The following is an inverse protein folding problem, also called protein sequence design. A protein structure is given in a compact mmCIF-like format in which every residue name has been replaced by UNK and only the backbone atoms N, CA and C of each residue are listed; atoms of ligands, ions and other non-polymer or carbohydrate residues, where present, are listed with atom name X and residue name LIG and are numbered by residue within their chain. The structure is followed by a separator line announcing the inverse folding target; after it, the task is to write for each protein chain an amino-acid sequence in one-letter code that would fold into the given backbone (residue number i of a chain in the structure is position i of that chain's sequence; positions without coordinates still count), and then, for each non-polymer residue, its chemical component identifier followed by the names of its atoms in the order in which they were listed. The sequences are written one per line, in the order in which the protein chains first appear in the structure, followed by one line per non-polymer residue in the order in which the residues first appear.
data_IF_315828324809
#
_entry.id   IF_315828324809
#
_cell.length_a   1.000
_cell.length_b   1.000
_cell.length_c   1.000
_cell.angle_alpha   90.00
_cell.angle_beta   90.00
_cell.angle_gamma   90.00
#
_symmetry.space_group_name_H-M   'P 1'
#
loop_
_entity.id
_entity.type
_entity.pdbx_description
1 polymer ?
#
# COMPACT_ATOMS: atom_id res chain seq x y z
N UNK A 1 6.16 5.70 37.68
CA UNK A 1 7.57 4.77 37.07
C UNK A 1 6.47 3.05 37.00
N UNK A 2 6.71 2.21 38.36
CA UNK A 2 6.26 0.68 38.44
C UNK A 2 4.53 0.70 37.71
N UNK A 3 4.30 1.08 37.61
CA UNK A 3 2.39 1.23 37.04
C UNK A 3 3.03 0.83 35.51
N UNK A 4 3.75 1.77 34.78
CA UNK A 4 3.58 1.51 33.31
C UNK A 4 4.67 0.53 32.96
N UNK A 5 5.42 0.20 34.20
CA UNK A 5 6.72 -1.09 33.99
C UNK A 5 5.72 -2.55 33.94
N UNK A 6 4.17 -2.68 34.56
CA UNK A 6 3.40 -3.81 34.59
C UNK A 6 2.46 -3.70 33.24
N UNK A 7 2.36 -2.82 32.47
CA UNK A 7 1.66 -2.92 31.30
C UNK A 7 2.05 -4.00 30.19
N UNK A 8 1.11 -4.00 29.39
CA UNK A 8 1.53 -4.97 27.79
C UNK A 8 1.56 -4.38 26.87
N UNK A 9 2.16 -2.95 27.36
CA UNK A 9 2.58 -1.70 26.25
C UNK A 9 3.75 -0.92 26.87
N UNK A 10 4.54 -0.69 25.79
CA UNK A 10 5.82 0.45 26.07
C UNK A 10 5.89 1.88 25.43
N UNK A 11 5.22 3.01 26.68
CA UNK A 11 5.22 4.00 26.09
C UNK A 11 6.81 4.32 26.10
N UNK A 12 7.37 4.63 24.51
CA UNK A 12 8.23 5.10 23.56
C UNK A 12 8.45 6.24 23.19
N UNK A 13 9.18 7.46 23.20
CA UNK A 13 9.76 8.47 23.07
C UNK A 13 9.48 8.35 21.39
N UNK A 14 8.69 9.03 20.89
CA UNK A 14 8.34 9.11 19.16
C UNK A 14 9.53 8.78 18.38
N UNK A 15 10.93 9.34 18.76
CA UNK A 15 12.28 9.46 17.83
C UNK A 15 12.67 7.63 17.99
N UNK A 16 12.60 7.34 18.96
CA UNK A 16 13.19 5.79 19.13
C UNK A 16 12.34 4.54 18.51
N UNK A 17 10.83 5.43 18.22
CA UNK A 17 10.15 3.86 17.31
C UNK A 17 10.36 3.63 16.07
N UNK A 18 11.41 4.17 15.47
CA UNK A 18 11.98 3.33 14.00
C UNK A 18 12.98 2.24 14.45
N UNK A 19 13.29 1.97 15.76
CA UNK A 19 14.09 0.91 16.41
C UNK A 19 13.44 0.26 16.91
N UNK A 20 12.59 0.81 17.72
CA UNK A 20 11.95 -0.43 19.11
C UNK A 20 10.93 -0.46 18.59
N UNK A 21 9.97 -0.38 17.25
CA UNK A 21 8.54 -0.80 17.31
C UNK A 21 8.32 -2.31 16.92
N UNK A 22 7.38 -2.86 17.59
CA UNK A 22 7.15 -4.42 17.24
C UNK A 22 5.78 -5.05 16.73
N UNK A 23 5.36 -4.06 15.96
CA UNK A 23 3.83 -4.39 15.18
C UNK A 23 4.26 -3.73 13.78
N UNK A 24 3.57 -4.06 12.64
CA UNK A 24 3.72 -3.64 11.08
C UNK A 24 3.00 -2.68 11.21
N UNK A 25 3.56 -1.48 10.40
CA UNK A 25 2.36 -0.17 10.26
C UNK A 25 2.41 -0.01 8.64
N UNK A 26 1.26 0.77 8.80
CA UNK A 26 1.28 1.71 7.40
C UNK A 26 2.45 2.86 7.30
N UNK A 27 3.52 1.97 6.21
CA UNK A 27 4.51 3.06 5.92
C UNK A 27 5.18 3.21 7.55
N UNK A 28 5.86 4.52 7.76
CA UNK A 28 6.25 4.98 9.12
C UNK A 28 5.19 5.59 9.87
N UNK A 29 3.89 5.69 9.87
CA UNK A 29 3.17 6.53 10.42
C UNK A 29 2.15 5.42 11.52
N UNK A 30 2.82 5.35 12.91
CA UNK A 30 3.00 5.04 14.33
C UNK A 30 2.18 4.33 14.99
N UNK A 31 0.78 5.66 14.30
CA UNK A 31 -0.74 5.61 14.67
C UNK A 31 -1.36 4.61 14.36
N UNK A 32 -1.28 4.01 12.48
CA UNK A 32 -1.52 3.02 12.24
C UNK A 32 -1.04 1.88 12.20
N UNK A 33 -1.46 1.13 13.04
CA UNK A 33 -1.39 -0.79 13.03
C UNK A 33 -1.96 -1.36 12.18
N UNK A 34 -1.05 -2.34 11.47
CA UNK A 34 -1.47 -3.31 10.21
C UNK A 34 -2.35 -4.33 10.81
N UNK A 35 -3.72 -4.65 10.04
CA UNK A 35 -4.45 -5.88 10.74
C UNK A 35 -3.78 -7.01 9.92
N UNK A 36 -3.89 -8.06 10.74
CA UNK A 36 -3.77 -9.64 9.85
C UNK A 36 -5.05 -10.12 9.09
N UNK A 37 -5.45 -9.11 8.15
CA UNK A 37 -6.71 -9.91 7.27
C UNK A 37 -6.55 -11.40 6.53
N UNK A 38 -5.35 -11.86 6.48
CA UNK A 38 -5.58 -13.39 6.11
C UNK A 38 -6.17 -14.71 6.88
N UNK A 39 -5.75 -13.62 8.30
CA UNK A 39 -6.52 -14.53 9.28
C UNK A 39 -8.26 -14.06 9.40
N UNK A 40 -9.05 -15.70 9.35
CA UNK A 40 -10.27 -15.62 9.10
C UNK A 40 -11.31 -14.44 9.73
N UNK A 41 -10.81 -14.77 11.15
CA UNK A 41 -11.37 -14.11 12.12
C UNK A 41 -11.50 -12.78 12.03
N UNK A 42 -10.07 -12.16 11.62
CA UNK A 42 -10.15 -10.96 11.25
C UNK A 42 -10.38 -9.91 10.41
N UNK A 43 -10.76 -11.20 8.92
CA UNK A 43 -11.28 -10.72 8.11
C UNK A 43 -12.64 -10.59 8.16
N UNK A 44 -14.00 -11.44 8.65
CA UNK A 44 -14.84 -11.62 8.93
C UNK A 44 -15.53 -10.02 9.84
N UNK A 45 -14.81 -10.10 11.02
CA UNK A 45 -14.88 -8.68 11.81
C UNK A 45 -14.53 -7.80 10.87
N UNK A 46 -13.45 -7.22 10.43
CA UNK A 46 -12.94 -5.92 9.48
C UNK A 46 -14.11 -5.38 8.17
N UNK A 47 -14.81 -6.57 7.79
CA UNK A 47 -15.52 -6.93 7.05
C UNK A 47 -17.37 -6.61 7.25
N UNK A 48 -17.70 -6.89 8.43
CA UNK A 48 -18.77 -7.03 8.84
C UNK A 48 -19.65 -6.09 8.52
N UNK A 49 -19.02 -4.74 8.95
CA UNK A 49 -20.46 -3.59 8.25
C UNK A 49 -20.47 -3.67 6.63
N UNK A 50 -19.08 -3.94 5.59
CA UNK A 50 -19.15 -3.80 4.33
C UNK A 50 -20.40 -4.98 4.02
N UNK A 51 -19.86 -6.20 4.29
CA UNK A 51 -20.98 -7.38 4.15
C UNK A 51 -22.87 -7.03 4.24
N UNK A 52 -23.25 -6.29 5.63
CA UNK A 52 -24.28 -5.55 5.96
C UNK A 52 -24.56 -4.64 4.63
N UNK A 53 -23.50 -3.86 5.08
CA UNK A 53 -24.14 -2.92 3.46
C UNK A 53 -24.41 -2.96 2.14
N UNK A 54 -23.65 -4.20 1.63
CA UNK A 54 -24.08 -5.05 0.59
C UNK A 54 -25.50 -5.72 0.39
N UNK A 55 -25.42 -6.57 1.73
CA UNK A 55 -26.64 -7.19 1.86
C UNK A 55 -28.35 -5.94 1.62
N UNK A 56 -28.12 -5.11 2.05
CA UNK A 56 -29.17 -3.84 1.94
C UNK A 56 -28.88 -3.20 0.83
N UNK A 57 -27.99 -3.84 -0.07
CA UNK A 57 -28.50 -3.04 -1.71
C UNK A 57 -27.87 -1.70 -1.08
N UNK A 58 -27.11 -0.99 -0.60
CA UNK A 58 -26.59 0.26 -0.12
C UNK A 58 -25.41 -0.11 -0.64
N UNK A 59 -24.54 -0.63 -1.07
CA UNK A 59 -23.20 -0.53 -1.66
C UNK A 59 -23.35 -1.70 -3.41
N UNK A 60 -22.65 -0.79 -4.48
CA UNK A 60 -22.89 -1.79 -5.53
C UNK A 60 -21.18 -1.78 -5.79
N UNK A 61 -20.54 -1.37 -5.31
CA UNK A 61 -19.00 -1.18 -5.56
C UNK A 61 -18.23 -1.00 -4.28
N UNK A 62 -16.49 -1.96 -4.61
CA UNK A 62 -15.66 -0.93 -3.72
C UNK A 62 -14.48 -0.34 -3.88
N UNK A 63 -13.75 0.41 -3.47
CA UNK A 63 -12.52 0.70 -3.72
C UNK A 63 -11.09 0.36 -2.61
N UNK A 64 -10.27 -0.43 -2.98
CA UNK A 64 -9.36 -1.23 -1.90
C UNK A 64 -8.45 -0.50 -2.01
N UNK A 65 -7.96 -0.04 -0.82
CA UNK A 65 -6.98 0.70 -0.45
C UNK A 65 -6.13 0.14 -0.33
N UNK A 66 -4.47 0.25 -0.50
CA UNK A 66 -3.05 -0.19 -0.31
C UNK A 66 -2.91 -1.91 -0.19
N UNK A 67 -3.29 -2.76 -1.47
CA UNK A 67 -3.54 -4.00 -1.64
C UNK A 67 -2.13 -4.28 -1.23
N UNK A 68 -0.82 -3.55 -1.71
CA UNK A 68 0.17 -4.15 -1.93
C UNK A 68 0.85 -4.41 -0.44
N UNK A 69 -0.01 -3.05 0.94
CA UNK A 69 0.13 -4.24 2.46
C UNK A 69 -0.26 -5.37 2.53
N UNK A 70 -1.21 -5.60 1.48
CA UNK A 70 -1.84 -7.34 2.16
C UNK A 70 -0.31 -8.22 2.27
N UNK A 71 -0.72 -9.38 3.38
CA UNK A 71 0.06 -10.56 3.11
C UNK A 71 0.15 -11.68 2.12
N UNK A 72 -1.49 -11.82 1.04
CA UNK A 72 -2.11 -12.59 0.52
C UNK A 72 -2.74 -11.84 0.00
N UNK A 73 -2.66 -10.94 -1.16
CA UNK A 73 -3.86 -10.44 -1.75
C UNK A 73 -4.32 -11.29 -2.84
N UNK A 74 -4.24 -12.55 -3.12
CA UNK A 74 -4.59 -13.53 -3.91
C UNK A 74 -5.89 -13.86 -3.26
N UNK A 75 -5.35 -14.32 -1.68
CA UNK A 75 -6.57 -15.20 -1.13
C UNK A 75 -7.57 -14.16 -0.48
N UNK A 76 -7.24 -12.92 -0.43
CA UNK A 76 -7.90 -11.77 0.34
C UNK A 76 -9.01 -11.13 -0.82
N UNK A 77 -8.80 -11.35 -1.85
CA UNK A 77 -9.85 -11.30 -2.94
C UNK A 77 -10.94 -12.39 -3.51
N UNK A 78 -10.22 -13.78 -3.36
CA UNK A 78 -10.95 -15.10 -3.27
C UNK A 78 -11.90 -14.71 -1.83
N UNK A 79 -11.86 -14.43 -0.76
CA UNK A 79 -12.52 -14.10 0.10
C UNK A 79 -13.24 -13.06 0.00
N UNK A 80 -13.07 -11.78 -0.57
CA UNK A 80 -13.98 -10.98 -0.54
C UNK A 80 -15.54 -11.16 -1.76
N UNK A 81 -14.83 -11.71 -2.97
CA UNK A 81 -15.60 -12.43 -3.54
C UNK A 81 -16.56 -13.53 -2.77
N UNK A 82 -16.46 -14.15 -2.35
CA UNK A 82 -17.28 -15.08 -1.74
C UNK A 82 -18.25 -14.34 -0.32
N UNK A 83 -17.68 -13.42 -0.01
CA UNK A 83 -18.27 -12.29 0.95
C UNK A 83 -19.57 -11.59 0.26
N UNK A 84 -19.28 -10.89 -1.13
CA UNK A 84 -20.00 -10.31 -2.14
C UNK A 84 -20.94 -11.44 -2.22
N UNK A 85 -20.46 -12.19 -2.56
CA UNK A 85 -21.78 -12.96 -3.35
C UNK A 85 -22.77 -13.73 -2.19
N UNK A 86 -21.99 -14.05 -1.20
CA UNK A 86 -22.63 -13.88 0.25
C UNK A 86 -24.01 -13.39 0.65
N UNK A 87 -23.60 -12.52 0.62
CA UNK A 87 -24.44 -10.52 0.98
C UNK A 87 -24.96 -10.57 -0.21
N UNK A 88 -25.24 -10.62 -1.54
CA UNK A 88 -25.88 -10.20 -2.62
C UNK A 88 -27.57 -11.45 -2.40
N UNK A 89 -26.65 -12.75 -1.90
CA UNK A 89 -27.56 -14.31 -1.95
C UNK A 89 -28.00 -13.88 -3.54
N UNK A 90 -29.55 -14.52 -3.45
CA UNK A 90 -30.42 -14.54 -4.87
C UNK A 90 -30.32 -13.50 -6.44
N UNK A 91 -29.97 -12.40 -5.34
CA UNK A 91 -30.02 -11.31 -6.25
C UNK A 91 -28.74 -10.63 -6.67
N UNK A 92 -27.93 -11.77 -7.42
CA UNK A 92 -26.41 -11.54 -7.88
C UNK A 92 -26.39 -10.71 -8.67
N UNK A 93 -25.68 -9.33 -8.70
CA UNK A 93 -25.53 -8.49 -9.19
C UNK A 93 -24.48 -7.98 -9.65
N UNK A 94 -23.73 -7.67 -10.78
CA UNK A 94 -22.33 -7.20 -11.25
C UNK A 94 -21.73 -5.85 -9.66
N UNK A 95 -20.72 -6.70 -9.35
CA UNK A 95 -20.39 -5.70 -7.90
C UNK A 95 -19.04 -5.14 -8.64
N UNK A 96 -18.54 -3.77 -9.18
CA UNK A 96 -17.78 -3.25 -9.80
C UNK A 96 -16.86 -2.84 -8.44
N UNK A 97 -15.22 -3.78 -8.51
CA UNK A 97 -14.21 -3.51 -7.72
C UNK A 97 -13.08 -3.01 -7.89
N UNK A 98 -12.09 -1.69 -8.18
CA UNK A 98 -11.32 -1.23 -8.28
C UNK A 98 -9.96 -1.19 -6.99
N UNK A 99 -8.73 -1.18 -7.07
CA UNK A 99 -7.57 -1.34 -6.27
C UNK A 99 -6.55 -0.10 -6.70
N UNK A 100 -6.48 0.39 -5.37
CA UNK A 100 -5.05 1.53 -5.32
C UNK A 100 -4.18 0.41 -5.69
N UNK A 101 -3.60 0.42 -6.69
CA UNK A 101 -2.06 -0.14 -7.20
C UNK A 101 -1.28 0.45 -8.02
N UNK A 102 -0.19 1.29 -7.51
CA UNK A 102 0.84 1.73 -8.61
C UNK A 102 1.76 0.25 -9.36
N UNK A 103 1.51 0.94 -10.71
CA UNK A 103 2.12 0.33 -11.52
C UNK A 103 3.40 0.66 -11.94
N UNK A 104 4.59 -0.30 -12.36
CA UNK A 104 5.66 0.35 -12.51
C UNK A 104 5.95 0.61 -13.98
N UNK A 105 6.79 1.04 -14.60
CA UNK A 105 7.29 0.90 -16.22
C UNK A 105 7.48 -0.44 -16.65
N UNK A 106 6.27 -0.54 -17.54
CA UNK A 106 5.99 -1.99 -18.49
C UNK A 106 5.52 -2.85 -17.60
N UNK A 107 5.10 -2.70 -16.46
CA UNK A 107 4.25 -3.46 -14.81
C UNK A 107 2.95 -3.86 -15.58
N UNK A 108 2.68 -4.94 -15.99
CA UNK A 108 0.57 -5.57 -15.95
C UNK A 108 0.68 -5.65 -14.66
N UNK A 109 -0.82 -5.15 -14.68
CA UNK A 109 -1.31 -5.58 -13.89
C UNK A 109 -1.93 -7.14 -13.14
N UNK A 110 -1.66 -7.60 -12.45
CA UNK A 110 -1.46 -8.84 -11.91
C UNK A 110 -3.42 -9.15 -12.06
N UNK A 111 -4.19 -9.89 -12.09
CA UNK A 111 -5.47 -10.56 -12.15
C UNK A 111 -6.05 -11.15 -11.01
N UNK A 112 -6.34 -9.88 -10.37
CA UNK A 112 -7.25 -10.94 -9.08
C UNK A 112 -8.87 -10.84 -9.58
N UNK A 113 -9.18 -11.87 -8.73
CA UNK A 113 -10.77 -12.47 -8.02
C UNK A 113 -12.08 -11.39 -8.22
N UNK A 114 -12.76 -10.98 -9.59
CA UNK A 114 -13.64 -9.23 -8.89
C UNK A 114 -13.34 -8.41 -9.43
N UNK A 115 -11.95 -8.51 -9.46
CA UNK A 115 -11.33 -6.99 -9.34
C UNK A 115 -11.20 -6.23 -11.13
N UNK A 116 -11.62 -5.20 -11.19
CA UNK A 116 -11.84 -4.86 -12.78
C UNK A 116 -10.77 -3.73 -13.23
N UNK A 117 -10.22 -3.19 -12.33
CA UNK A 117 -8.48 -2.55 -12.57
C UNK A 117 -8.07 -1.79 -11.52
N UNK A 118 -7.16 -0.75 -12.05
CA UNK A 118 -6.68 0.50 -10.47
C UNK A 118 -7.69 1.13 -10.33
N UNK A 119 -6.57 2.24 -9.61
CA UNK A 119 -7.34 3.83 -10.00
C UNK A 119 -6.91 4.45 -10.31
N UNK A 120 -6.49 4.17 -11.68
CA UNK A 120 -5.50 4.55 -12.98
C UNK A 120 -4.89 5.88 -12.67
N UNK A 121 -4.04 5.32 -11.75
CA UNK A 121 -2.08 6.25 -11.92
C UNK A 121 -1.69 6.10 -13.45
N UNK A 122 -1.88 4.44 -13.98
CA UNK A 122 -1.47 4.49 -14.59
C UNK A 122 -1.94 5.39 -16.60
N UNK A 123 -3.05 5.48 -16.37
CA UNK A 123 -3.70 6.52 -17.47
C UNK A 123 -3.48 7.98 -17.18
N UNK A 124 -3.31 7.88 -15.48
CA UNK A 124 -2.82 9.48 -15.66
C UNK A 124 -1.55 9.62 -16.42
N UNK A 125 -0.37 9.02 -15.50
CA UNK A 125 1.08 9.16 -16.33
C UNK A 125 0.36 9.34 -17.83
N UNK A 126 0.30 8.22 -18.74
CA UNK A 126 -0.21 8.36 -20.05
C UNK A 126 -0.56 9.68 -20.34
N UNK A 127 -1.84 9.69 -19.90
CA UNK A 127 -2.21 11.15 -20.75
C UNK A 127 -1.39 12.38 -20.06
N UNK A 128 -0.93 12.75 -19.05
CA UNK A 128 0.03 13.52 -19.02
C UNK A 128 1.77 13.89 -19.78
N UNK A 129 1.90 12.41 -20.02
CA UNK A 129 3.04 12.07 -20.86
C UNK A 129 2.40 12.07 -22.74
N UNK A 130 1.49 12.36 -22.53
CA UNK A 130 0.78 12.66 -23.85
C UNK A 130 1.26 14.79 -24.38
N UNK A 131 0.38 14.84 -23.36
CA UNK A 131 0.47 16.62 -22.78
C UNK A 131 1.67 17.32 -22.95
N UNK A 132 2.82 16.71 -22.81
CA UNK A 132 4.01 17.26 -22.97
C UNK A 132 5.21 17.40 -23.99
N UNK A 133 5.60 18.87 -23.85
CA UNK A 133 6.57 18.66 -25.18
C UNK A 133 7.63 18.39 -24.73
N UNK A 134 8.33 17.03 -25.70
CA UNK A 134 9.74 15.93 -25.33
C UNK A 134 10.84 17.66 -25.39
N UNK A 135 10.47 18.12 -26.48
CA UNK A 135 11.95 18.89 -26.84
C UNK A 135 11.94 19.75 -25.90
N UNK A 136 11.30 19.83 -24.84
CA UNK A 136 11.37 20.89 -23.12
C UNK A 136 12.23 19.97 -22.23
N UNK A 137 12.64 18.93 -22.53
CA UNK A 137 13.37 18.03 -21.90
C UNK A 137 15.18 17.98 -21.33
N UNK A 138 15.23 18.83 -22.45
CA UNK A 138 17.24 18.89 -22.54
C UNK A 138 17.19 20.34 -22.10
N UNK A 139 16.56 21.40 -22.41
CA UNK A 139 16.74 22.64 -22.18
C UNK A 139 16.33 22.70 -20.41
N UNK A 140 15.29 21.96 -19.82
CA UNK A 140 15.16 21.74 -18.46
C UNK A 140 16.74 21.03 -17.40
N UNK A 141 17.05 19.90 -18.06
CA UNK A 141 17.98 19.12 -17.74
C UNK A 141 18.86 19.84 -17.68
N UNK A 142 19.26 20.93 -18.64
CA UNK A 142 20.67 22.17 -18.69
C UNK A 142 20.02 23.16 -17.36
N UNK A 143 19.61 23.90 -17.62
CA UNK A 143 19.12 24.61 -16.15
C UNK A 143 19.39 23.95 -14.19
N UNK A 144 18.50 22.77 -15.03
CA UNK A 144 18.71 21.93 -14.04
C UNK A 144 20.46 21.75 -13.05
N UNK A 145 21.05 21.48 -14.49
CA UNK A 145 22.51 21.34 -13.93
C UNK A 145 23.29 22.67 -13.77
N UNK A 146 23.01 23.93 -14.21
CA UNK A 146 23.32 24.76 -13.74
C UNK A 146 23.14 25.24 -12.34
N UNK A 147 21.81 25.32 -12.25
CA UNK A 147 21.30 25.18 -10.61
C UNK A 147 22.06 24.29 -9.70
N UNK A 148 21.81 23.59 -9.74
CA UNK A 148 22.30 22.23 -8.89
C UNK A 148 23.53 21.78 -8.90
N UNK A 149 24.49 22.06 -9.61
CA UNK A 149 25.88 21.16 -10.23
C UNK A 149 25.65 19.76 -10.20
N UNK A 150 24.30 19.60 -10.21
CA UNK A 150 24.12 17.99 -10.64
C UNK A 150 24.05 17.10 -11.72
N UNK A 151 24.08 16.04 -11.77
CA UNK A 151 23.67 15.44 -13.37
C UNK A 151 22.30 15.28 -13.17
N UNK A 152 21.38 14.99 -14.11
CA UNK A 152 19.94 15.11 -13.79
C UNK A 152 19.27 14.06 -13.84
N UNK A 153 20.33 12.83 -13.90
CA UNK A 153 20.20 11.17 -14.13
C UNK A 153 19.63 11.09 -12.75
N UNK A 154 18.30 10.48 -12.88
CA UNK A 154 17.39 10.28 -11.55
C UNK A 154 17.78 8.66 -10.93
N UNK A 155 18.35 7.62 -11.64
CA UNK A 155 19.03 6.07 -11.57
C UNK A 155 19.76 6.46 -9.99
N UNK A 156 20.50 7.28 -9.94
CA UNK A 156 21.27 6.95 -8.33
C UNK A 156 20.59 8.07 -7.38
N UNK A 157 20.13 9.03 -7.73
CA UNK A 157 19.10 10.00 -6.34
C UNK A 157 17.93 8.87 -6.08
N UNK A 158 17.28 7.77 -7.11
CA UNK A 158 16.29 7.33 -6.77
C UNK A 158 17.10 6.02 -5.90
N UNK A 159 18.12 5.23 -6.20
CA UNK A 159 18.81 4.17 -5.31
C UNK A 159 18.94 4.93 -3.56
N UNK A 160 19.78 6.06 -3.54
CA UNK A 160 20.11 6.73 -2.56
C UNK A 160 19.26 6.73 -1.64
N UNK A 161 17.71 7.66 -2.11
CA UNK A 161 16.57 7.92 -1.82
C UNK A 161 16.16 6.37 -0.98
N UNK A 162 16.50 5.58 -1.56
CA UNK A 162 15.51 4.10 -1.24
C UNK A 162 16.26 3.34 -0.30
N UNK A 163 17.73 3.76 -0.41
CA UNK A 163 18.35 3.21 0.79
C UNK A 163 18.36 4.25 2.06
N UNK A 164 18.71 5.15 1.98
CA UNK A 164 18.13 5.81 3.06
C UNK A 164 16.74 5.70 4.08
N UNK A 165 15.69 5.26 2.73
CA UNK A 165 14.47 5.49 3.71
C UNK A 165 14.24 3.71 4.61
N UNK A 166 15.44 2.96 4.44
CA UNK A 166 15.60 1.63 4.75
C UNK A 166 16.05 1.64 5.79
N UNK A 167 17.35 2.53 5.75
CA UNK A 167 18.27 2.81 7.05
C UNK A 167 17.77 3.97 8.18
N UNK A 168 16.53 4.85 7.79
CA UNK A 168 16.15 5.92 9.02
C UNK A 168 14.49 5.21 8.98
N UNK A 169 13.61 5.16 8.12
CA UNK A 169 12.21 5.23 8.72
C UNK A 169 11.78 3.89 8.89
N UNK A 170 12.67 2.92 7.84
CA UNK A 170 12.40 1.31 7.76
C UNK A 170 12.67 0.33 8.56
N UNK A 171 14.09 0.79 9.72
CA UNK A 171 15.44 0.03 9.87
C UNK A 171 14.35 -1.39 10.49
N UNK A 172 13.80 -0.85 11.90
CA UNK A 172 13.37 -2.16 12.27
C UNK A 172 12.88 -2.93 11.39
N UNK A 173 11.76 -2.91 10.56
CA UNK A 173 11.12 -4.10 9.54
C UNK A 173 12.39 -4.04 8.63
N UNK A 174 13.24 -3.56 8.10
CA UNK A 174 13.98 -4.35 7.06
C UNK A 174 15.35 -5.05 8.67
N UNK A 175 15.52 -5.08 9.44
CA UNK A 175 16.16 -5.72 10.90
C UNK A 175 15.30 -7.17 10.69
N UNK A 176 14.56 -6.91 11.44
CA UNK A 176 13.48 -8.59 11.26
C UNK A 176 13.81 -8.99 10.37
N UNK A 177 13.39 -8.53 8.93
CA UNK A 177 13.02 -9.38 7.87
C UNK A 177 14.31 -9.72 7.43
N UNK A 178 15.76 -8.91 7.36
CA UNK A 178 17.10 -9.56 7.05
C UNK A 178 17.40 -10.78 7.94
N UNK A 179 16.98 -10.55 9.32
CA UNK A 179 17.28 -11.67 10.16
C UNK A 179 16.41 -13.12 9.99
N UNK A 180 15.62 -12.91 9.26
CA UNK A 180 14.20 -13.93 8.68
C UNK A 180 14.62 -14.89 8.04
N UNK A 181 15.70 -13.75 7.20
CA UNK A 181 16.28 -14.42 5.25
C UNK A 181 17.30 -15.03 5.78
N UNK A 182 17.90 -14.97 6.78
CA UNK A 182 19.65 -15.04 6.78
C UNK A 182 19.43 -16.37 7.70
N UNK A 183 18.18 -17.36 8.07
CA UNK A 183 17.84 -18.36 8.73
C UNK A 183 17.55 -19.15 7.32
#
# INVERSE_FOLDING_TARGET
HHLLERQHYKLGHWRLASSDINYRRFFDVNTLAGLRVEDAATFEASHSLVKRLIAEDRLQGLRLDHIDGLRDPAQYFQRLRRLIRSAQGDKARPFYMVIEKILGEDEKLTRFAGVHGTTGYEWMNTISQVLVDGSGLDPLNEIWRQISNQSPNLTPVLREAKRRVLETLLTSEFTVLARLVAR
#
